data_IF_424461989931
#
_entry.id   IF_424461989931
#
_cell.length_a   1.000
_cell.length_b   1.000
_cell.length_c   1.000
_cell.angle_alpha   90.00
_cell.angle_beta   90.00
_cell.angle_gamma   90.00
#
_symmetry.space_group_name_H-M   'P 1'
#
loop_
_entity.id
_entity.type
_entity.pdbx_description
1 polymer ?
#
# COMPACT_ATOMS: atom_id res chain seq x y z
N UNK A 1 5.44 11.60 18.39
CA UNK A 1 5.20 11.65 17.01
C UNK A 1 5.60 12.21 16.21
N UNK A 2 6.99 12.37 15.44
CA UNK A 2 7.02 13.95 14.55
C UNK A 2 6.83 13.65 13.54
N UNK A 3 5.49 14.31 13.26
CA UNK A 3 4.81 14.44 11.83
C UNK A 3 5.37 14.66 10.72
N UNK A 4 6.37 15.48 11.07
CA UNK A 4 7.28 16.17 9.68
C UNK A 4 8.18 15.29 9.35
N UNK A 5 9.05 14.45 10.22
CA UNK A 5 9.75 13.44 9.69
C UNK A 5 8.82 12.63 8.97
N UNK A 6 7.76 11.82 9.61
CA UNK A 6 6.94 11.13 9.21
C UNK A 6 6.57 11.60 7.01
N UNK A 7 6.17 12.53 6.90
CA UNK A 7 5.67 13.36 6.09
C UNK A 7 7.33 13.50 4.93
N UNK A 8 8.02 13.53 5.31
CA UNK A 8 9.58 13.56 4.37
C UNK A 8 9.78 11.98 4.54
N UNK A 9 9.76 11.02 5.23
CA UNK A 9 10.00 9.55 4.64
C UNK A 9 9.11 9.37 3.85
N UNK A 10 7.58 9.15 4.04
CA UNK A 10 6.98 9.13 2.73
C UNK A 10 7.43 9.65 1.63
N UNK A 11 7.82 11.03 1.45
CA UNK A 11 8.35 11.69 0.21
C UNK A 11 9.58 11.03 -0.43
N UNK A 12 10.12 10.59 0.77
CA UNK A 12 11.79 9.68 0.23
C UNK A 12 11.31 8.33 -0.57
N UNK A 13 10.09 7.57 0.23
CA UNK A 13 9.73 6.35 -0.32
C UNK A 13 8.52 6.75 -1.61
N UNK A 14 8.13 7.14 -2.06
CA UNK A 14 7.53 7.74 -3.25
C UNK A 14 8.86 8.40 -3.97
N UNK A 15 9.41 8.96 -3.93
CA UNK A 15 10.40 9.04 -4.75
C UNK A 15 11.40 8.29 -5.46
N UNK A 16 12.31 7.13 -4.22
CA UNK A 16 12.57 5.81 -4.29
C UNK A 16 11.10 4.59 -5.60
N UNK A 17 10.26 4.86 -5.30
CA UNK A 17 9.19 4.61 -5.69
C UNK A 17 8.41 4.69 -7.12
N UNK A 18 9.05 5.87 -7.39
CA UNK A 18 9.07 6.59 -8.85
C UNK A 18 10.46 5.84 -9.69
N UNK A 19 11.71 6.49 -9.22
CA UNK A 19 12.93 5.56 -9.41
C UNK A 19 12.97 4.28 -10.03
N UNK A 20 12.29 3.49 -9.08
CA UNK A 20 11.94 1.90 -9.10
C UNK A 20 11.23 2.02 -10.79
N UNK A 21 9.92 2.65 -10.76
CA UNK A 21 9.24 2.05 -11.99
C UNK A 21 9.70 2.73 -13.20
N UNK A 22 10.16 3.89 -13.25
CA UNK A 22 11.26 4.74 -14.19
C UNK A 22 12.75 3.62 -14.77
N UNK A 23 13.10 3.45 -13.83
CA UNK A 23 14.49 3.27 -14.53
C UNK A 23 14.61 1.48 -14.23
N UNK A 24 13.92 0.85 -13.03
CA UNK A 24 14.10 -0.72 -13.13
C UNK A 24 13.44 -1.84 -14.12
N UNK A 25 14.24 -2.71 -14.52
CA UNK A 25 14.13 -4.17 -15.59
C UNK A 25 12.78 -4.57 -14.94
N UNK A 26 12.92 -4.84 -13.56
CA UNK A 26 11.74 -5.00 -13.26
C UNK A 26 10.58 -4.16 -12.90
N UNK A 27 10.40 -3.16 -13.08
CA UNK A 27 9.48 -2.68 -13.47
C UNK A 27 8.30 -3.02 -14.23
N UNK A 28 6.76 -2.74 -14.01
CA UNK A 28 5.59 -2.79 -14.44
C UNK A 28 5.75 -1.78 -15.42
N UNK A 29 5.93 -1.09 -15.68
CA UNK A 29 5.41 -0.03 -16.50
C UNK A 29 6.73 -0.41 -18.30
N UNK A 30 6.24 -0.83 -19.39
CA UNK A 30 6.84 -1.32 -20.41
C UNK A 30 7.67 -0.28 -21.29
N UNK A 31 9.06 -0.54 -21.34
CA UNK A 31 9.87 0.13 -22.17
C UNK A 31 9.69 1.40 -22.50
N UNK A 32 8.85 1.18 -23.46
CA UNK A 32 8.35 2.31 -24.56
C UNK A 32 7.79 3.43 -23.76
N UNK A 33 6.57 2.97 -23.04
CA UNK A 33 6.30 4.42 -22.20
C UNK A 33 7.28 4.63 -20.63
N UNK A 34 8.40 3.98 -20.39
CA UNK A 34 9.36 4.45 -19.48
C UNK A 34 9.57 5.86 -19.69
N UNK A 35 10.02 6.50 -20.95
CA UNK A 35 10.68 7.55 -21.29
C UNK A 35 9.19 9.08 -20.97
N UNK A 36 7.85 8.49 -21.34
CA UNK A 36 7.13 9.49 -20.49
C UNK A 36 6.65 9.25 -19.21
N UNK A 37 6.93 8.48 -18.82
CA UNK A 37 6.27 8.26 -17.15
C UNK A 37 7.26 9.35 -16.29
N UNK A 38 6.45 10.11 -15.61
CA UNK A 38 6.45 11.49 -14.86
C UNK A 38 6.31 10.91 -13.20
N UNK A 39 6.05 9.99 -13.13
CA UNK A 39 5.72 9.37 -11.65
C UNK A 39 4.62 8.69 -11.74
N UNK A 40 4.38 8.31 -10.36
CA UNK A 40 2.88 7.77 -9.45
C UNK A 40 1.83 9.02 -9.32
N UNK A 41 0.36 8.88 -9.85
CA UNK A 41 -0.43 9.65 -8.66
C UNK A 41 -0.25 9.59 -7.28
N UNK A 42 -0.15 10.42 -6.22
CA UNK A 42 0.51 10.23 -5.26
C UNK A 42 -0.91 11.07 -4.44
N UNK A 43 -1.55 10.47 -3.66
CA UNK A 43 -2.38 11.43 -2.38
C UNK A 43 -1.50 12.46 -1.45
N UNK A 44 -1.96 13.48 -1.28
CA UNK A 44 -1.08 14.58 -0.05
C UNK A 44 -1.05 13.53 0.97
N UNK A 45 0.00 13.32 1.90
CA UNK A 45 -0.03 12.74 3.06
C UNK A 45 -0.26 13.71 4.48
N UNK A 46 -1.60 13.13 4.53
CA UNK A 46 -3.17 13.75 5.79
C UNK A 46 -2.80 12.85 7.02
N UNK A 47 -2.00 13.17 7.96
CA UNK A 47 -2.37 12.76 9.00
C UNK A 47 -3.69 11.88 9.66
N UNK A 48 -4.74 12.69 9.35
CA UNK A 48 -5.73 12.15 9.44
C UNK A 48 -6.28 10.23 9.08
N UNK A 49 -5.76 9.98 8.10
CA UNK A 49 -5.36 8.75 7.67
C UNK A 49 -4.33 7.61 7.91
N UNK A 50 -3.60 8.01 9.03
CA UNK A 50 -2.24 7.64 9.50
C UNK A 50 -2.26 7.08 11.01
N UNK A 51 -2.92 5.74 11.14
CA UNK A 51 -3.20 5.15 12.46
C UNK A 51 -2.45 4.20 13.00
N UNK A 52 -2.49 4.39 13.90
CA UNK A 52 -0.91 3.39 14.83
C UNK A 52 -2.36 2.28 15.79
N UNK A 53 -2.31 0.87 15.12
CA UNK A 53 -3.66 0.04 15.42
C UNK A 53 -2.78 -1.12 16.13
N UNK A 54 -3.39 -2.05 17.05
CA UNK A 54 -3.18 -3.12 17.60
C UNK A 54 -4.10 -4.09 15.97
N UNK A 55 -2.73 -5.65 15.77
CA UNK A 55 -3.59 -6.39 15.21
C UNK A 55 -4.19 -7.22 16.10
N UNK A 56 -5.52 -7.64 15.61
CA UNK A 56 -6.75 -8.21 16.48
C UNK A 56 -6.37 -9.59 15.95
N UNK A 57 -5.24 -10.65 16.26
CA UNK A 57 -5.44 -11.82 15.53
C UNK A 57 -6.62 -12.33 15.46
N UNK A 58 -6.87 -13.73 14.43
CA UNK A 58 -8.52 -14.38 14.87
C UNK A 58 -7.92 -15.71 15.41
N UNK A 59 -8.89 -15.92 16.33
CA UNK A 59 -8.73 -17.17 16.86
C UNK A 59 -8.73 -18.32 15.80
N UNK A 60 -9.90 -18.44 15.01
CA UNK A 60 -9.31 -19.61 13.87
C UNK A 60 -9.14 -18.88 12.86
N UNK A 61 -8.25 -19.84 12.27
CA UNK A 61 -7.46 -18.93 10.30
C UNK A 61 -7.97 -19.57 9.48
N UNK A 62 -8.49 -18.48 8.37
CA UNK A 62 -9.13 -19.44 7.39
C UNK A 62 -8.26 -19.36 6.27
N UNK A 63 -8.48 -19.82 5.28
CA UNK A 63 -7.53 -19.95 3.30
C UNK A 63 -8.68 -18.30 2.87
N UNK A 64 -7.67 -17.49 2.64
CA UNK A 64 -8.80 -16.66 1.57
C UNK A 64 -8.01 -17.08 0.43
N UNK A 65 -9.26 -16.88 -0.38
CA UNK A 65 -8.42 -16.85 -2.17
C UNK A 65 -8.68 -15.95 -2.82
N UNK A 66 -7.10 -15.37 -3.18
CA UNK A 66 -7.57 -14.19 -3.76
C UNK A 66 -6.83 -14.60 -5.27
N UNK A 67 -7.74 -14.16 -6.57
CA UNK A 67 -7.64 -14.44 -8.04
C UNK A 67 -6.87 -13.18 -8.56
N UNK A 68 -6.02 -13.11 -9.12
CA UNK A 68 -5.42 -11.77 -9.85
C UNK A 68 -6.06 -11.71 -10.87
N UNK A 69 -5.44 -10.61 -12.00
CA UNK A 69 -6.32 -10.38 -13.15
C UNK A 69 -5.85 -11.42 -14.28
N UNK A 70 -4.80 -12.34 -14.16
CA UNK A 70 -4.57 -13.23 -14.77
C UNK A 70 -5.28 -14.84 -14.50
N UNK A 71 -5.96 -14.84 -14.02
CA UNK A 71 -6.96 -15.31 -13.35
C UNK A 71 -5.88 -16.83 -12.18
N UNK A 72 -4.69 -16.52 -12.01
CA UNK A 72 -4.12 -17.25 -10.93
C UNK A 72 -4.90 -16.72 -9.68
N UNK A 73 -4.88 -18.28 -9.00
CA UNK A 73 -5.74 -18.58 -7.40
C UNK A 73 -4.59 -18.04 -6.67
N UNK A 74 -3.92 -17.42 -5.22
CA UNK A 74 -3.60 -17.21 -4.64
C UNK A 74 -4.17 -17.43 -2.93
N UNK A 75 -3.66 -18.31 -2.60
CA UNK A 75 -4.47 -18.48 -1.02
C UNK A 75 -3.61 -17.79 -0.24
N UNK A 76 -4.06 -17.24 0.71
CA UNK A 76 -3.49 -16.61 1.84
C UNK A 76 -4.04 -17.12 3.23
N UNK A 77 -3.50 -17.07 3.92
CA UNK A 77 -4.32 -17.44 5.48
C UNK A 77 -4.74 -15.79 5.95
N UNK A 78 -6.22 -15.86 6.38
CA UNK A 78 -6.69 -14.77 7.26
C UNK A 78 -6.29 -14.34 8.46
N UNK A 79 -5.14 -13.80 9.07
CA UNK A 79 -4.31 -13.90 10.24
C UNK A 79 -5.00 -13.45 10.99
N UNK A 80 -5.62 -11.89 10.82
CA UNK A 80 -6.52 -11.25 11.71
C UNK A 80 -6.90 -9.84 10.95
N UNK A 81 -7.44 -8.95 11.76
CA UNK A 81 -7.99 -7.75 11.09
C UNK A 81 -7.26 -6.52 11.95
N UNK A 82 -7.84 -5.20 11.60
CA UNK A 82 -7.00 -4.02 12.34
C UNK A 82 -8.70 -2.95 12.01
N UNK A 83 -8.74 -3.13 13.51
CA UNK A 83 -10.40 -2.30 13.77
C UNK A 83 -9.72 -0.73 13.88
N UNK A 84 -10.79 0.29 13.29
CA UNK A 84 -10.81 1.55 13.17
C UNK A 84 -12.07 2.56 12.73
N UNK A 85 -11.72 3.68 13.53
CA UNK A 85 -13.28 4.51 12.91
C UNK A 85 -12.33 5.77 11.72
N UNK A 86 -13.08 5.90 10.91
CA UNK A 86 -12.92 7.18 9.94
C UNK A 86 -14.16 7.63 9.52
N UNK A 87 -14.07 9.29 9.32
CA UNK A 87 -15.05 9.72 9.26
C UNK A 87 -16.70 9.72 9.90
N UNK A 88 -16.62 9.15 11.11
CA UNK A 88 -17.95 8.66 11.76
C UNK A 88 -18.05 7.20 11.58
N UNK A 89 -16.96 6.23 10.66
CA UNK A 89 -17.68 5.00 10.58
C UNK A 89 -16.50 3.84 10.65
N UNK A 90 -16.94 2.84 11.65
CA UNK A 90 -16.34 2.02 12.33
C UNK A 90 -16.06 1.12 11.14
N UNK A 91 -14.76 0.91 10.83
CA UNK A 91 -14.02 -0.28 9.58
C UNK A 91 -13.50 -1.07 10.54
N UNK A 92 -13.30 -2.96 9.90
CA UNK A 92 -12.45 -3.53 9.75
C UNK A 92 -11.52 -4.32 8.72
#
# INVERSE_FOLDING_TARGET
MDVEKWKNGIEEERKQKNDFFKWSIQSPIPWEEKEHFKGLDYYPPDIKYRFELELFEHSQKSILEIEDTKGNIRKFIRWGEFRFGIDGVDCK
#
